data_IF_296596223488
#
_entry.id   IF_296596223488
#
_cell.length_a   1.000
_cell.length_b   1.000
_cell.length_c   1.000
_cell.angle_alpha   90.00
_cell.angle_beta   90.00
_cell.angle_gamma   90.00
#
_symmetry.space_group_name_H-M   'P 1'
#
loop_
_entity.id
_entity.type
_entity.pdbx_description
1 polymer ?
#
# COMPACT_ATOMS: atom_id res chain seq x y z
N UNK A 1 -8.72 24.98 5.40
CA UNK A 1 -9.63 24.12 5.76
C UNK A 1 -9.25 22.79 4.88
N UNK A 2 -9.16 21.81 5.18
CA UNK A 2 -8.65 20.49 4.36
C UNK A 2 -9.92 20.39 3.33
N UNK A 3 -9.41 19.95 1.87
CA UNK A 3 -10.62 19.71 1.42
C UNK A 3 -10.80 18.05 1.14
N UNK A 4 -10.16 17.16 1.79
CA UNK A 4 -10.81 16.03 2.38
C UNK A 4 -11.62 15.85 3.57
N UNK A 5 -11.37 16.78 4.32
CA UNK A 5 -12.37 16.75 5.21
C UNK A 5 -13.85 16.77 4.18
N UNK A 6 -14.01 17.28 3.26
CA UNK A 6 -15.43 17.51 2.52
C UNK A 6 -15.96 15.57 1.52
N UNK A 7 -15.31 15.40 1.72
CA UNK A 7 -15.80 13.88 0.86
C UNK A 7 -16.38 13.20 1.63
N UNK A 8 -17.75 12.98 1.21
CA UNK A 8 -18.80 12.21 1.37
C UNK A 8 -19.41 11.13 1.38
N UNK A 9 -18.83 10.62 -0.04
CA UNK A 9 -18.95 9.36 -0.77
C UNK A 9 -18.07 8.68 -0.97
N UNK A 10 -17.62 7.44 -1.70
CA UNK A 10 -16.23 7.17 -1.98
C UNK A 10 -16.06 7.37 -3.44
N UNK A 11 -17.52 7.81 -4.23
CA UNK A 11 -16.90 8.09 -5.71
C UNK A 11 -16.48 9.51 -5.28
N UNK A 12 -16.69 10.52 -4.56
CA UNK A 12 -16.12 11.85 -4.74
C UNK A 12 -14.18 11.38 -4.51
N UNK A 13 -14.32 10.43 -4.53
CA UNK A 13 -12.35 10.36 -4.74
C UNK A 13 -12.00 9.59 -5.80
N UNK A 14 -11.56 10.33 -7.19
CA UNK A 14 -11.25 10.15 -8.49
C UNK A 14 -10.80 8.79 -8.83
N UNK A 15 -10.09 8.19 -7.88
CA UNK A 15 -9.15 6.92 -8.37
C UNK A 15 -10.08 5.93 -7.40
N UNK A 16 -10.94 6.07 -6.47
CA UNK A 16 -11.75 5.34 -5.48
C UNK A 16 -12.63 5.11 -5.47
N UNK A 17 -13.67 3.95 -6.70
CA UNK A 17 -15.02 3.94 -6.99
C UNK A 17 -15.62 2.67 -6.50
N UNK A 18 -17.07 3.25 -5.95
CA UNK A 18 -18.01 2.08 -5.71
C UNK A 18 -18.57 1.53 -6.90
N UNK A 19 -18.40 0.63 -6.87
CA UNK A 19 -19.29 -0.38 -7.60
C UNK A 19 -20.49 -0.01 -6.75
N UNK A 20 -21.39 0.66 -6.76
CA UNK A 20 -22.72 0.09 -6.21
C UNK A 20 -23.57 -1.41 -5.56
N UNK A 21 -22.82 -2.70 -6.26
CA UNK A 21 -23.39 -3.90 -6.10
C UNK A 21 -22.21 -4.50 -5.35
N UNK A 22 -21.06 -4.26 -5.04
CA UNK A 22 -19.94 -5.15 -4.32
C UNK A 22 -19.56 -6.59 -5.32
N UNK A 23 -19.96 -6.62 -6.52
CA UNK A 23 -19.34 -7.37 -7.76
C UNK A 23 -18.48 -7.25 -7.50
N UNK A 24 -17.34 -9.01 -7.76
CA UNK A 24 -15.82 -8.60 -8.54
C UNK A 24 -15.87 -8.57 -9.71
N UNK A 25 -16.84 -8.23 -10.62
CA UNK A 25 -16.77 -7.93 -12.20
C UNK A 25 -16.38 -6.31 -12.30
N UNK A 26 -15.14 -6.35 -12.73
CA UNK A 26 -14.77 -4.82 -12.87
C UNK A 26 -14.93 -4.26 -13.91
N UNK A 27 -16.05 -4.62 -15.23
CA UNK A 27 -16.40 -3.66 -16.27
C UNK A 27 -17.00 -4.63 -16.85
N UNK A 28 -18.44 -4.30 -17.27
CA UNK A 28 -19.43 -4.25 -18.19
C UNK A 28 -20.74 -3.17 -18.23
N UNK A 29 -20.24 -2.05 -18.46
CA UNK A 29 -20.99 -0.91 -19.16
C UNK A 29 -20.84 -0.49 -20.32
N UNK A 30 -21.00 -0.73 -21.82
CA UNK A 30 -20.26 0.05 -22.47
C UNK A 30 -20.95 0.98 -23.16
N UNK A 31 -22.11 1.53 -22.24
CA UNK A 31 -22.44 2.70 -22.61
C UNK A 31 -21.22 4.04 -23.29
N UNK A 32 -21.43 4.76 -23.71
CA UNK A 32 -20.80 6.26 -23.87
C UNK A 32 -20.37 6.93 -22.91
N UNK A 33 -21.67 7.19 -22.22
CA UNK A 33 -21.38 8.06 -20.95
C UNK A 33 -20.65 7.13 -19.85
N UNK A 34 -20.74 5.75 -19.64
CA UNK A 34 -19.46 4.91 -18.79
C UNK A 34 -17.99 5.24 -19.45
N UNK A 35 -17.82 5.19 -20.64
CA UNK A 35 -16.75 5.52 -20.86
C UNK A 35 -16.06 6.96 -20.99
N UNK A 36 -16.67 8.13 -21.24
CA UNK A 36 -16.74 9.03 -20.64
C UNK A 36 -16.55 9.24 -19.55
N UNK A 37 -17.34 9.25 -18.89
CA UNK A 37 -17.14 9.28 -17.07
C UNK A 37 -15.51 8.75 -16.63
N UNK A 38 -15.66 7.00 -17.14
CA UNK A 38 -14.22 6.29 -17.18
C UNK A 38 -12.51 7.32 -17.55
N UNK A 39 -13.00 8.21 -18.63
CA UNK A 39 -11.70 8.53 -19.30
C UNK A 39 -11.51 10.24 -18.77
N UNK A 40 -12.45 10.62 -18.31
CA UNK A 40 -12.22 11.76 -17.27
C UNK A 40 -11.63 11.99 -16.43
N UNK A 41 -12.09 10.48 -15.50
CA UNK A 41 -11.41 10.04 -14.41
C UNK A 41 -10.18 9.44 -14.65
N UNK A 42 -10.26 8.59 -15.46
CA UNK A 42 -8.09 8.10 -15.67
C UNK A 42 -7.70 9.70 -16.00
N UNK A 43 -8.30 10.79 -16.58
CA UNK A 43 -7.58 11.48 -17.15
C UNK A 43 -6.79 13.00 -15.10
N UNK A 44 -7.96 13.02 -14.55
CA UNK A 44 -7.83 13.49 -13.38
C UNK A 44 -7.13 12.90 -12.40
N UNK A 45 -6.93 11.31 -12.61
CA UNK A 45 -5.94 10.38 -11.93
C UNK A 45 -4.66 10.69 -12.02
N UNK A 46 -4.73 10.71 -13.52
CA UNK A 46 -2.79 11.02 -13.94
C UNK A 46 -2.82 12.32 -13.83
N UNK A 47 -3.30 13.58 -13.80
CA UNK A 47 -3.09 15.14 -13.61
C UNK A 47 -2.74 15.27 -12.43
N UNK A 48 -3.43 14.58 -11.14
CA UNK A 48 -3.06 14.77 -9.71
C UNK A 48 -1.93 13.36 -9.33
N UNK A 49 -1.67 12.37 -10.02
CA UNK A 49 -0.61 12.04 -9.99
C UNK A 49 0.53 13.01 -10.26
N UNK A 50 0.65 13.51 -11.19
CA UNK A 50 1.48 14.45 -12.22
C UNK A 50 2.25 15.53 -11.32
N UNK A 51 1.15 15.74 -10.52
CA UNK A 51 1.30 17.35 -9.79
C UNK A 51 1.46 16.88 -8.35
N UNK A 52 1.14 15.41 -7.84
CA UNK A 52 1.85 14.68 -6.09
C UNK A 52 3.71 13.90 -6.46
N UNK A 53 4.09 14.17 -8.06
CA UNK A 53 4.97 13.43 -8.28
C UNK A 53 6.31 14.12 -7.74
N UNK A 54 6.04 15.16 -8.08
CA UNK A 54 7.49 16.10 -7.06
C UNK A 54 7.29 16.10 -5.80
N UNK A 55 6.51 15.78 -4.60
CA UNK A 55 6.47 15.52 -3.51
C UNK A 55 6.52 14.47 -2.94
N UNK A 56 6.29 13.30 -3.30
CA UNK A 56 7.05 11.64 -3.46
C UNK A 56 8.09 11.47 -3.83
N UNK A 57 8.93 10.76 -3.14
CA UNK A 57 10.48 9.70 -3.68
C UNK A 57 10.22 8.93 -4.95
N UNK A 58 11.42 8.53 -5.24
CA UNK A 58 11.09 7.94 -6.52
C UNK A 58 11.02 6.21 -6.10
N UNK A 59 11.02 5.92 -5.15
CA UNK A 59 11.00 4.76 -4.06
C UNK A 59 9.10 4.68 -4.29
N UNK A 60 8.44 5.92 -4.20
CA UNK A 60 7.25 5.44 -4.32
C UNK A 60 6.62 5.34 -5.52
N UNK A 61 7.38 5.77 -6.42
CA UNK A 61 7.39 5.71 -8.07
C UNK A 61 7.22 4.30 -8.85
N UNK A 62 7.99 3.55 -8.12
CA UNK A 62 8.29 1.84 -8.28
C UNK A 62 7.65 0.97 -7.70
N UNK A 63 7.11 1.53 -6.28
CA UNK A 63 5.61 0.58 -5.72
C UNK A 63 4.13 0.66 -5.99
N UNK A 64 4.29 2.39 -6.56
CA UNK A 64 2.51 2.20 -6.47
C UNK A 64 2.52 1.58 -7.80
N UNK A 65 3.13 1.13 -9.12
CA UNK A 65 2.78 0.46 -10.20
C UNK A 65 2.20 -1.10 -9.44
N UNK A 66 1.02 -0.93 -9.05
CA UNK A 66 -0.10 -2.36 -8.61
C UNK A 66 0.92 -3.29 -7.49
N UNK A 67 1.36 -3.03 -6.34
CA UNK A 67 2.21 -3.57 -5.96
C UNK A 67 1.59 -3.55 -4.11
N UNK A 68 0.51 -2.48 -3.95
CA UNK A 68 1.12 -2.15 -2.64
C UNK A 68 -0.23 -2.94 -1.83
N UNK A 69 -1.42 -2.99 -3.08
CA UNK A 69 -2.61 -3.43 -3.12
C UNK A 69 -2.93 -4.95 -2.08
N UNK A 70 -1.91 -5.58 -2.30
CA UNK A 70 -1.41 -6.97 -1.86
C UNK A 70 -0.69 -7.03 -0.39
N UNK A 71 -0.53 -5.91 0.00
CA UNK A 71 -0.18 -5.75 1.68
C UNK A 71 -1.29 -5.61 2.79
N UNK A 72 -1.04 -6.04 4.04
CA UNK A 72 -1.47 -5.47 5.12
C UNK A 72 -1.57 -4.54 5.91
N UNK A 73 -1.88 -3.87 6.63
CA UNK A 73 -1.71 -2.30 7.21
C UNK A 73 -1.49 -2.50 8.55
N UNK A 74 -0.89 -3.13 8.83
CA UNK A 74 -0.02 -3.40 10.35
C UNK A 74 -0.36 -2.15 11.52
N UNK A 75 0.03 -1.06 11.13
CA UNK A 75 -0.20 -0.31 12.18
C UNK A 75 0.03 1.07 11.58
N UNK A 76 -0.18 2.71 12.40
CA UNK A 76 0.15 3.66 12.09
C UNK A 76 0.67 4.82 13.45
N UNK A 77 1.29 5.15 13.31
CA UNK A 77 1.42 6.27 14.36
C UNK A 77 1.52 7.76 13.87
N UNK A 78 1.62 8.49 14.85
CA UNK A 78 1.01 10.17 14.73
C UNK A 78 2.18 10.68 15.44
N UNK A 79 2.98 11.62 15.19
CA UNK A 79 3.96 11.65 16.13
C UNK A 79 3.75 13.45 15.80
N UNK A 80 3.58 14.97 16.13
CA UNK A 80 3.21 15.95 16.08
C UNK A 80 2.92 16.40 14.22
N UNK A 81 3.69 17.11 13.40
CA UNK A 81 3.91 16.92 11.62
C UNK A 81 3.56 16.04 10.94
N UNK A 82 4.34 14.73 11.74
CA UNK A 82 4.75 13.42 11.19
C UNK A 82 2.98 12.34 11.28
N UNK A 83 3.19 11.27 10.07
CA UNK A 83 2.22 10.24 9.97
C UNK A 83 2.93 9.33 9.69
N UNK A 84 3.38 8.24 10.35
CA UNK A 84 4.17 6.96 9.63
C UNK A 84 2.53 5.66 9.58
N UNK A 85 2.73 5.24 8.21
CA UNK A 85 1.79 4.20 8.22
C UNK A 85 2.65 3.17 8.02
N UNK A 86 2.44 2.01 8.34
CA UNK A 86 3.51 0.52 8.50
C UNK A 86 2.49 -0.48 7.45
N UNK A 87 3.12 -0.70 6.57
CA UNK A 87 2.40 -1.91 5.86
C UNK A 87 3.21 -3.03 5.17
N UNK A 88 2.92 -4.08 5.48
CA UNK A 88 3.43 -5.59 5.60
C UNK A 88 3.33 -5.82 4.01
N UNK A 89 4.73 -6.60 3.65
CA UNK A 89 4.47 -7.64 2.75
C UNK A 89 4.00 -9.30 2.94
N UNK A 90 3.16 -9.78 2.29
CA UNK A 90 2.67 -10.57 2.57
C UNK A 90 3.61 -12.07 2.53
N UNK A 91 4.07 -12.17 1.87
CA UNK A 91 6.06 -12.36 1.24
C UNK A 91 6.94 -12.31 2.43
N UNK A 92 6.79 -11.17 3.43
CA UNK A 92 7.71 -10.90 4.27
C UNK A 92 7.44 -11.86 5.61
N UNK A 93 6.14 -11.53 5.95
CA UNK A 93 5.66 -12.20 7.07
C UNK A 93 6.67 -13.81 7.14
N UNK A 94 5.98 -14.66 5.63
CA UNK A 94 6.28 -15.67 5.45
C UNK A 94 8.11 -15.68 5.32
N UNK A 95 8.69 -15.06 4.78
CA UNK A 95 10.49 -15.47 4.39
C UNK A 95 10.69 -15.22 6.22
N UNK A 96 10.17 -14.42 6.89
CA UNK A 96 10.43 -14.71 8.60
C UNK A 96 9.81 -15.63 9.64
N UNK A 97 9.03 -16.73 8.46
CA UNK A 97 8.70 -17.92 9.51
C UNK A 97 9.34 -18.99 9.08
N UNK A 98 10.16 -18.57 7.76
CA UNK A 98 11.13 -20.10 6.77
C UNK A 98 12.54 -19.77 7.89
N UNK A 99 12.98 -19.60 8.63
CA UNK A 99 14.01 -19.61 9.16
C UNK A 99 14.81 -18.64 8.72
N UNK A 100 14.42 -17.92 7.21
CA UNK A 100 15.13 -16.82 7.24
C UNK A 100 15.34 -15.56 8.02
N UNK A 101 16.31 -15.23 9.55
CA UNK A 101 16.21 -14.34 10.55
C UNK A 101 15.30 -13.56 10.42
N UNK A 102 14.20 -13.59 11.19
CA UNK A 102 13.45 -12.69 11.32
C UNK A 102 14.27 -12.27 12.76
N UNK A 103 15.02 -11.13 12.81
CA UNK A 103 15.57 -10.91 13.85
C UNK A 103 14.80 -10.52 14.81
N UNK A 104 13.53 -10.54 14.99
CA UNK A 104 12.49 -10.33 16.14
C UNK A 104 11.00 -10.89 15.51
N UNK A 105 10.27 -11.45 16.25
CA UNK A 105 8.86 -11.82 16.48
C UNK A 105 8.21 -10.37 15.70
N UNK A 106 8.51 -8.69 15.95
CA UNK A 106 8.21 -7.90 15.95
C UNK A 106 9.24 -7.09 14.36
N UNK A 107 9.74 -7.81 14.04
CA UNK A 107 10.14 -7.85 12.74
C UNK A 107 9.23 -8.26 11.91
N UNK A 108 8.20 -8.47 11.50
CA UNK A 108 7.45 -8.08 10.13
C UNK A 108 8.78 -7.00 9.62
N UNK A 109 8.70 -7.06 8.06
CA UNK A 109 9.87 -6.19 7.22
C UNK A 109 8.56 -5.05 6.48
N UNK A 110 7.47 -4.67 7.27
CA UNK A 110 6.74 -3.31 6.40
C UNK A 110 7.92 -2.25 5.73
N UNK A 111 7.50 -2.01 4.55
CA UNK A 111 7.97 -0.63 4.16
C UNK A 111 6.99 0.72 5.36
N UNK A 112 7.65 1.69 5.04
CA UNK A 112 6.79 2.56 6.01
C UNK A 112 6.66 3.36 5.19
N UNK A 113 5.31 4.29 5.57
CA UNK A 113 4.88 5.29 4.39
C UNK A 113 5.50 6.78 5.43
N UNK A 114 6.03 7.07 5.14
CA UNK A 114 6.36 8.09 5.69
C UNK A 114 5.54 9.60 5.14
N UNK A 115 4.60 10.38 5.71
CA UNK A 115 4.27 11.42 5.46
C UNK A 115 5.03 12.40 6.44
N UNK A 116 5.66 13.94 5.69
CA UNK A 116 5.57 14.66 6.65
C UNK A 116 4.88 16.41 6.38
N UNK A 117 5.22 17.48 7.09
CA UNK A 117 4.23 18.43 7.31
C UNK A 117 2.30 18.30 7.09
N UNK A 118 2.27 17.22 7.91
CA UNK A 118 0.83 16.55 7.88
C UNK A 118 -0.21 17.55 7.97
N UNK A 119 -0.75 17.92 7.73
CA UNK A 119 -1.66 19.07 7.77
C UNK A 119 -3.22 18.35 8.14
N UNK A 120 -3.56 17.23 7.28
CA UNK A 120 -4.47 16.58 7.99
C UNK A 120 -4.35 14.60 7.86
N UNK A 121 -5.19 13.95 8.46
CA UNK A 121 -5.77 12.46 8.10
C UNK A 121 -6.53 12.30 8.98
N UNK A 122 -7.32 11.15 7.99
CA UNK A 122 -8.89 10.83 8.65
C UNK A 122 -8.89 9.72 7.91
N UNK A 123 -9.45 8.61 9.23
CA UNK A 123 -9.95 7.65 8.67
C UNK A 123 -11.52 8.00 8.67
N UNK A 124 -11.76 7.29 7.44
CA UNK A 124 -13.43 6.99 7.31
C UNK A 124 -14.26 5.22 7.39
N UNK A 125 -15.06 5.35 7.78
CA UNK A 125 -15.73 4.07 7.22
C UNK A 125 -16.51 4.43 5.85
N UNK A 126 -16.98 3.01 4.88
CA UNK A 126 -17.76 3.35 3.84
C UNK A 126 -18.61 2.46 4.70
N UNK A 127 -20.09 2.84 4.48
CA UNK A 127 -21.20 2.63 4.70
C UNK A 127 -21.23 1.68 3.31
N UNK A 128 -22.67 1.20 3.42
CA UNK A 128 -22.85 0.20 1.95
C UNK A 128 -23.59 0.97 0.75
N UNK A 129 -24.33 2.14 0.95
CA UNK A 129 -24.63 3.30 0.24
C UNK A 129 -23.50 4.18 -0.55
N UNK A 130 -21.85 3.73 -0.39
CA UNK A 130 -20.76 4.71 -0.09
C UNK A 130 -20.64 5.62 0.03
N UNK A 131 -21.51 6.09 1.27
CA UNK A 131 -21.15 7.43 2.00
C UNK A 131 -19.91 6.84 3.18
N UNK A 132 -19.61 8.15 3.82
CA UNK A 132 -17.95 8.16 3.96
C UNK A 132 -18.71 8.72 5.56
N UNK A 133 -18.44 8.08 6.38
CA UNK A 133 -18.80 8.11 7.95
C UNK A 133 -17.29 8.65 8.37
N UNK A 134 -17.28 9.60 9.44
CA UNK A 134 -15.50 9.49 10.29
C UNK A 134 -15.72 8.35 11.32
N UNK A 135 -14.74 7.68 11.49
CA UNK A 135 -14.39 6.89 12.29
C UNK A 135 -12.99 6.52 12.92
N UNK A 136 -12.94 6.17 14.04
CA UNK A 136 -11.45 5.78 14.60
C UNK A 136 -10.56 5.48 13.80
N UNK A 137 -9.13 5.40 14.25
CA UNK A 137 -8.16 4.55 13.60
C UNK A 137 -8.16 3.31 13.96
N UNK A 138 -8.18 2.70 12.74
CA UNK A 138 -7.88 0.84 13.22
C UNK A 138 -7.18 0.79 14.42
N UNK A 139 -7.76 -0.52 15.36
CA UNK A 139 -6.71 -0.90 16.12
C UNK A 139 -5.45 -1.52 15.59
N UNK A 140 -4.75 -1.63 16.75
CA UNK A 140 -3.20 -2.06 15.84
C UNK A 140 -3.81 -3.49 16.54
N UNK A 141 -3.03 -4.60 15.48
CA UNK A 141 -3.22 -6.01 15.32
C UNK A 141 -4.82 -6.67 14.86
N UNK A 142 -4.99 -5.80 14.54
CA UNK A 142 -6.44 -6.04 13.52
C UNK A 142 -5.98 -6.26 12.12
N UNK A 143 -6.42 -7.21 11.62
CA UNK A 143 -6.13 -7.53 9.99
C UNK A 143 -6.97 -6.68 9.34
N UNK A 144 -5.99 -5.76 9.00
CA UNK A 144 -6.18 -4.71 7.67
C UNK A 144 -5.79 -5.20 6.52
N UNK A 145 -6.48 -4.91 5.20
CA UNK A 145 -6.06 -5.51 4.00
C UNK A 145 -5.91 -4.29 3.60
N UNK A 146 -4.93 -3.63 2.76
CA UNK A 146 -5.12 -2.40 2.16
C UNK A 146 -5.49 -3.30 0.63
N UNK A 147 -6.71 -2.49 0.13
CA UNK A 147 -7.19 -3.14 -1.48
C UNK A 147 -7.00 -1.86 -2.44
N UNK A 148 -7.05 -0.87 -2.29
CA UNK A 148 -6.69 -0.03 -3.40
C UNK A 148 -5.87 1.81 -2.83
N UNK A 149 -5.35 2.16 -3.88
CA UNK A 149 -4.87 3.59 -3.28
C UNK A 149 -4.92 4.53 -4.77
N UNK A 150 -5.37 5.57 -4.24
CA UNK A 150 -5.05 7.17 -5.51
C UNK A 150 -4.48 8.25 -4.54
N UNK A 151 -3.69 9.08 -5.39
CA UNK A 151 -3.46 10.59 -5.54
C UNK A 151 -4.87 11.25 -5.53
N UNK A 152 -4.85 12.68 -4.96
CA UNK A 152 -6.09 13.33 -5.17
C UNK A 152 -5.42 14.59 -5.66
N UNK A 153 -6.02 15.08 -6.65
CA UNK A 153 -5.46 16.51 -7.15
C UNK A 153 -5.53 17.22 -6.00
N UNK A 154 -4.04 17.67 -5.80
CA UNK A 154 -3.95 19.01 -4.78
C UNK A 154 -4.53 20.11 -5.06
N UNK A 155 -4.73 20.81 -4.30
CA UNK A 155 -5.25 22.39 -4.51
C UNK A 155 -4.20 23.10 -3.94
N UNK A 156 -3.11 22.96 -3.84
CA UNK A 156 -2.16 23.43 -3.29
C UNK A 156 -1.08 22.19 -3.38
N UNK A 157 0.59 23.07 -3.45
CA UNK A 157 1.36 22.24 -3.44
C UNK A 157 1.86 20.98 -2.31
N UNK A 158 1.95 19.46 -2.64
CA UNK A 158 1.79 18.61 -1.70
C UNK A 158 1.40 17.65 -1.91
N UNK A 159 1.20 16.45 -1.15
CA UNK A 159 0.73 14.98 -1.40
C UNK A 159 -0.72 14.92 -1.01
N UNK A 160 -2.05 14.74 -1.79
CA UNK A 160 -2.98 14.00 -0.87
C UNK A 160 -3.02 12.61 -1.65
N UNK A 161 -3.52 12.08 -0.38
CA UNK A 161 -3.65 10.46 -0.65
C UNK A 161 -4.95 9.58 0.14
N UNK A 162 -5.25 8.62 -0.62
CA UNK A 162 -6.57 7.98 -0.18
C UNK A 162 -6.33 6.62 -0.43
N UNK A 163 -5.86 5.59 0.63
CA UNK A 163 -6.08 4.12 0.54
C UNK A 163 -7.23 3.94 1.13
N UNK A 164 -8.27 2.99 0.30
CA UNK A 164 -9.70 1.71 0.74
C UNK A 164 -8.66 0.51 1.43
N UNK A 165 -8.84 0.03 2.36
CA UNK A 165 -8.61 -0.86 2.98
C UNK A 165 -10.17 -1.56 3.93
N UNK A 166 -9.84 -2.95 4.11
CA UNK A 166 -10.44 -4.03 4.77
C UNK A 166 -10.25 -4.20 5.97
N UNK A 167 -10.93 -4.34 6.76
CA UNK A 167 -10.55 -4.43 8.30
C UNK A 167 -12.05 -5.50 8.82
N UNK A 168 -10.88 -6.41 9.44
CA UNK A 168 -11.99 -7.89 9.86
C UNK A 168 -12.79 -7.07 11.47
N UNK A 169 -13.25 -6.39 11.59
CA UNK A 169 -13.85 -6.21 13.14
C UNK A 169 -15.10 -6.28 13.19
N UNK A 170 -15.50 -7.80 12.68
CA UNK A 170 -17.03 -8.03 13.05
C UNK A 170 -18.31 -7.54 12.04
N UNK A 171 -18.28 -6.75 11.98
CA UNK A 171 -18.97 -5.95 11.01
C UNK A 171 -18.49 -5.43 9.30
N UNK A 172 -17.51 -6.36 8.68
CA UNK A 172 -17.41 -6.59 7.40
C UNK A 172 -16.96 -5.23 7.15
N UNK A 173 -16.06 -4.14 7.20
CA UNK A 173 -16.44 -2.82 6.98
C UNK A 173 -14.92 -2.42 5.80
N UNK A 174 -15.41 -2.05 4.88
CA UNK A 174 -14.64 -1.02 4.29
C UNK A 174 -13.98 0.21 4.52
N UNK A 175 -12.87 0.96 4.75
CA UNK A 175 -12.50 2.12 4.99
C UNK A 175 -11.90 2.68 4.29
N UNK A 176 -11.66 4.09 4.42
CA UNK A 176 -10.90 5.18 3.83
C UNK A 176 -9.71 5.69 4.66
N UNK A 177 -8.40 5.63 4.45
CA UNK A 177 -7.80 6.69 5.03
C UNK A 177 -7.30 8.14 4.15
N UNK A 178 -7.39 8.70 4.26
CA UNK A 178 -6.89 9.93 3.81
C UNK A 178 -5.58 10.71 4.87
N UNK A 179 -4.86 11.16 3.62
CA UNK A 179 -3.86 11.93 4.14
C UNK A 179 -3.51 13.18 3.32
N UNK A 180 -3.14 14.23 3.98
CA UNK A 180 -2.79 15.74 3.15
C UNK A 180 -1.90 16.23 4.32
N UNK A 181 -0.33 15.98 3.24
CA UNK A 181 0.77 16.23 3.70
C UNK A 181 1.62 17.00 2.63
N UNK A 182 2.92 17.52 3.23
CA UNK A 182 3.85 18.51 2.47
C UNK A 182 4.54 17.61 1.37
N UNK A 183 5.08 16.36 1.91
CA UNK A 183 5.95 15.28 1.37
C UNK A 183 5.23 13.81 1.70
N UNK A 184 5.79 12.46 1.08
CA UNK A 184 5.72 11.24 0.88
C UNK A 184 7.06 10.64 0.87
N UNK A 185 7.34 9.76 1.52
CA UNK A 185 8.71 9.43 1.68
C UNK A 185 8.29 7.43 1.88
N UNK A 186 9.10 6.50 0.99
CA UNK A 186 8.89 5.51 1.39
C UNK A 186 9.90 4.46 2.37
N UNK A 187 9.92 4.24 3.19
CA UNK A 187 11.17 3.61 4.33
C UNK A 187 11.71 1.99 3.77
N UNK A 188 11.92 1.50 3.16
CA UNK A 188 12.31 -0.04 2.08
C UNK A 188 13.17 -0.64 3.28
N UNK A 189 12.19 -1.73 4.55
CA UNK A 189 12.67 -2.46 5.01
C UNK A 189 12.96 -3.65 4.81
N UNK A 190 12.43 -3.98 3.48
CA UNK A 190 12.81 -5.29 3.23
C UNK A 190 14.10 -5.50 2.23
N UNK A 191 14.12 -4.50 1.54
CA UNK A 191 15.44 -4.41 0.61
C UNK A 191 16.66 -4.13 1.45
N UNK A 192 16.07 -3.62 3.06
CA UNK A 192 17.72 -3.59 3.72
C UNK A 192 17.50 -5.37 4.12
N UNK A 193 16.68 -5.30 4.44
CA UNK A 193 16.89 -7.00 5.47
C UNK A 193 17.28 -8.28 3.78
N UNK A 194 16.90 -7.65 2.44
CA UNK A 194 17.40 -8.58 1.57
C UNK A 194 18.75 -8.32 1.41
N UNK A 195 19.79 -7.22 1.25
CA UNK A 195 20.89 -6.82 0.99
C UNK A 195 21.39 -7.81 2.44
N UNK A 196 21.06 -7.72 3.50
CA UNK A 196 21.97 -8.20 5.15
C UNK A 196 21.94 -9.68 4.75
N UNK A 197 20.91 -10.52 3.84
CA UNK A 197 20.76 -11.51 3.91
C UNK A 197 21.55 -12.13 3.05
N UNK A 198 21.20 -11.90 1.36
CA UNK A 198 21.62 -12.45 0.13
C UNK A 198 22.82 -11.73 -0.22
N UNK A 199 23.27 -10.53 0.09
CA UNK A 199 23.90 -9.38 -0.22
C UNK A 199 23.31 -8.41 -1.23
N UNK A 200 24.76 -7.40 -1.18
CA UNK A 200 23.79 -6.46 -2.18
C UNK A 200 23.61 -6.20 -3.35
N UNK A 201 24.60 -7.43 -4.16
CA UNK A 201 25.18 -7.69 -5.63
C UNK A 201 23.49 -8.43 -5.89
N UNK A 202 22.71 -9.27 -5.17
CA UNK A 202 21.68 -9.83 -5.47
C UNK A 202 19.96 -8.92 -5.40
N UNK A 203 20.50 -7.65 -5.53
CA UNK A 203 19.08 -6.58 -5.35
C UNK A 203 18.56 -6.42 -6.98
N UNK A 204 19.23 -6.73 -8.04
CA UNK A 204 18.62 -7.39 -9.13
C UNK A 204 17.37 -8.37 -8.98
N UNK A 205 17.79 -9.17 -8.54
CA UNK A 205 16.51 -10.44 -8.58
C UNK A 205 15.81 -10.24 -7.71
N UNK A 206 16.24 -9.83 -6.15
CA UNK A 206 14.97 -8.72 -5.91
C UNK A 206 13.96 -8.63 -6.49
N UNK A 207 14.47 -6.99 -7.45
CA UNK A 207 13.23 -6.23 -7.58
C UNK A 207 12.59 -6.61 -8.57
N UNK A 208 13.66 -7.93 -9.53
CA UNK A 208 12.61 -8.81 -10.53
C UNK A 208 11.66 -9.53 -9.72
N UNK A 209 12.09 -10.36 -9.10
CA UNK A 209 11.07 -10.94 -8.06
C UNK A 209 10.09 -10.19 -8.11
N UNK A 210 10.18 -8.82 -7.14
CA UNK A 210 8.93 -7.68 -6.45
C UNK A 210 7.68 -7.75 -7.68
N UNK A 211 8.60 -7.87 -9.15
CA UNK A 211 7.56 -7.11 -10.49
C UNK A 211 7.04 -8.10 -10.80
N UNK A 212 6.93 -9.30 -10.71
CA UNK A 212 6.63 -10.86 -11.18
C UNK A 212 5.75 -11.46 -9.72
N UNK A 213 5.10 -10.86 -8.51
CA UNK A 213 4.74 -11.05 -7.26
C UNK A 213 3.81 -11.69 -7.75
N UNK A 214 2.33 -11.21 -8.64
CA UNK A 214 1.72 -11.88 -8.86
C UNK A 214 1.56 -12.96 -9.67
N UNK A 215 2.77 -13.40 -10.52
CA UNK A 215 2.76 -14.58 -11.37
C UNK A 215 3.63 -15.67 -10.39
N UNK A 216 4.65 -15.30 -9.32
CA UNK A 216 5.56 -16.08 -8.45
C UNK A 216 5.55 -15.51 -7.30
N UNK A 217 4.37 -15.69 -6.33
CA UNK A 217 4.25 -15.97 -5.34
C UNK A 217 5.46 -16.25 -4.19
N UNK A 218 6.16 -15.77 -4.19
CA UNK A 218 7.53 -16.54 -3.17
C UNK A 218 7.06 -16.91 -1.67
N UNK A 219 5.98 -16.81 -1.36
CA UNK A 219 5.11 -17.20 -0.34
C UNK A 219 5.12 -18.52 -0.04
N UNK A 220 5.30 -19.43 -1.02
CA UNK A 220 5.76 -21.16 -0.65
C UNK A 220 7.41 -21.14 -0.60
N UNK A 221 7.93 -21.45 0.64
CA UNK A 221 9.31 -21.87 0.87
C UNK A 221 10.05 -22.96 0.00
N UNK A 222 8.95 -23.96 -0.72
CA UNK A 222 9.64 -24.69 -1.94
C UNK A 222 10.14 -23.88 -3.14
N UNK A 223 8.79 -23.19 -3.67
CA UNK A 223 9.53 -21.90 -4.15
C UNK A 223 10.11 -20.49 -4.23
N UNK A 224 10.15 -20.45 -3.36
CA UNK A 224 11.35 -19.46 -2.87
C UNK A 224 12.47 -20.40 -2.98
N UNK A 225 12.76 -21.64 -2.45
CA UNK A 225 14.01 -22.12 -2.09
C UNK A 225 14.41 -22.68 -3.78
N UNK A 226 13.41 -22.71 -4.66
CA UNK A 226 13.96 -22.85 -5.87
C UNK A 226 14.08 -21.50 -6.88
N UNK A 227 13.15 -20.69 -6.35
CA UNK A 227 13.90 -19.44 -6.91
C UNK A 227 14.81 -18.72 -6.74
N UNK A 228 15.78 -18.83 -5.56
CA UNK A 228 17.19 -18.75 -5.19
C UNK A 228 17.95 -19.75 -5.59
N UNK A 229 17.61 -20.48 -5.80
CA UNK A 229 18.78 -21.83 -6.32
C UNK A 229 18.73 -21.57 -7.76
N UNK A 230 17.58 -21.33 -8.94
CA UNK A 230 17.72 -20.76 -10.34
C UNK A 230 18.81 -19.88 -10.41
N UNK A 231 18.52 -18.46 -9.64
CA UNK A 231 19.67 -17.05 -9.45
C UNK A 231 21.25 -17.28 -9.14
N UNK A 232 21.25 -18.31 -8.85
CA UNK A 232 22.82 -18.94 -8.16
C UNK A 232 22.67 -18.32 -6.72
N UNK A 233 21.41 -17.60 -6.03
CA UNK A 233 21.74 -17.02 -4.01
C UNK A 233 21.58 -17.81 -3.66
N UNK A 234 22.85 -17.81 -2.65
CA UNK A 234 23.60 -18.44 -1.10
C UNK A 234 21.86 -18.69 -0.62
N UNK A 235 22.04 -20.40 -0.47
CA UNK A 235 20.98 -20.34 0.82
C UNK A 235 21.97 -19.76 1.76
N UNK A 236 21.71 -19.22 2.56
CA UNK A 236 21.98 -18.63 4.10
C UNK A 236 21.00 -19.93 4.97
N UNK A 237 22.08 -20.50 5.78
CA UNK A 237 21.19 -21.39 6.68
C UNK A 237 21.66 -20.39 7.72
N UNK A 238 20.35 -20.33 8.78
CA UNK A 238 20.37 -19.35 9.65
C UNK A 238 20.62 -20.26 10.93
N UNK A 239 21.50 -19.90 11.82
CA UNK A 239 22.47 -20.57 12.63
C UNK A 239 23.55 -21.08 12.22
N UNK A 240 24.58 -20.76 11.98
CA UNK A 240 25.62 -20.82 12.52
C UNK A 240 26.09 -19.65 13.30
N UNK A 241 25.66 -19.45 14.68
CA UNK A 241 26.02 -18.15 15.54
C UNK A 241 26.77 -18.54 16.38
N UNK A 242 28.11 -17.96 15.80
CA UNK A 242 29.37 -17.62 16.92
C UNK A 242 28.63 -16.36 17.32
#
# INVERSE_FOLDING_TARGET
>A
MSVLRRFRHLHDIPGLVDVEEGSQDWWLDDSEKTQRIVSDRLRRRSEAWTQSERAVSWALRSYVNNAQHDSHILGHIREGGRFTLTASDEHTEMLAQHGFDAVSKEAHYPFDLVFEGVSFVGWRLREKDGTLRWAPPPQMGELAQWLLDCFIEPERPGVRWAVVFYQWDGRYSRRVLLVEAESLRVVERQRAAWIQYVGGASLPVFDESQTRRRETSLVDPKVLREFLREHGLPHLNPLSGD
#
